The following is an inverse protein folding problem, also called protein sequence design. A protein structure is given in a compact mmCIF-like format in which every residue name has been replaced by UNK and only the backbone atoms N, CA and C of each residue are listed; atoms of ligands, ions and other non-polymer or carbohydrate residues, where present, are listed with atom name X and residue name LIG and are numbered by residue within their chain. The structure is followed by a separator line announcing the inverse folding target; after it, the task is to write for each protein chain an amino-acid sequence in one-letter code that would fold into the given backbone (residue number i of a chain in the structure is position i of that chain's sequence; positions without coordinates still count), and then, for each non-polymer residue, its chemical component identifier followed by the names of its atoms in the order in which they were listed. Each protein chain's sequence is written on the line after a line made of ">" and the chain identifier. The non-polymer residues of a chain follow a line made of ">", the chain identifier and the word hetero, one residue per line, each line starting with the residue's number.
data_IF_355843169627
#
_entry.id   IF_355843169627
#
_cell.length_a   1.000
_cell.length_b   1.000
_cell.length_c   1.000
_cell.angle_alpha   90.00
_cell.angle_beta   90.00
_cell.angle_gamma   90.00
#
_symmetry.space_group_name_H-M   'P 1'
#
loop_
_entity.id
_entity.type
_entity.pdbx_description
1 polymer ?
#
# COMPACT_ATOMS: atom_id res chain seq x y z
N UNK A 1 -57.28 51.80 0.44
CA UNK A 1 -57.19 50.83 -0.16
C UNK A 1 -56.09 50.59 -0.55
N UNK A 2 -54.86 50.94 -0.04
CA UNK A 2 -53.50 50.59 -0.97
C UNK A 2 -53.23 49.57 -0.37
N UNK A 3 -52.80 48.58 -1.40
CA UNK A 3 -51.68 47.18 -1.71
C UNK A 3 -50.64 47.61 -1.92
N UNK A 4 -49.80 47.29 -0.77
CA UNK A 4 -48.22 47.25 -1.08
C UNK A 4 -47.59 45.77 -1.61
N UNK A 5 -47.26 45.82 -2.66
CA UNK A 5 -46.52 44.21 -3.33
C UNK A 5 -45.12 44.89 -2.73
N UNK A 6 -44.55 44.21 -1.66
CA UNK A 6 -42.75 44.16 -1.52
C UNK A 6 -42.14 42.60 -2.58
N UNK A 7 -41.35 42.98 -2.88
CA UNK A 7 -40.27 42.20 -3.87
C UNK A 7 -39.86 41.48 -3.30
N UNK A 8 -40.15 40.37 -3.69
CA UNK A 8 -39.45 39.15 -3.49
C UNK A 8 -37.83 38.97 -3.65
N UNK A 9 -37.20 38.72 -2.89
CA UNK A 9 -35.72 38.23 -2.81
C UNK A 9 -35.31 36.88 -2.88
N UNK A 10 -34.98 36.95 -4.50
CA UNK A 10 -34.29 35.63 -5.08
C UNK A 10 -32.65 35.37 -4.55
N UNK A 11 -32.60 34.32 -3.26
CA UNK A 11 -31.97 33.69 -2.65
C UNK A 11 -30.89 33.50 -3.68
N UNK A 12 -29.92 33.97 -4.11
CA UNK A 12 -28.68 32.90 -4.98
C UNK A 12 -28.55 31.78 -4.12
N UNK A 13 -28.52 30.93 -4.87
CA UNK A 13 -28.35 29.34 -4.80
C UNK A 13 -26.85 29.45 -3.63
N UNK A 14 -26.53 28.97 -2.61
CA UNK A 14 -25.30 28.73 -1.66
C UNK A 14 -24.85 27.17 -2.51
N UNK A 15 -24.23 27.70 -3.44
CA UNK A 15 -23.23 26.21 -3.40
C UNK A 15 -22.40 26.09 -2.07
N UNK A 16 -22.98 25.20 -1.22
CA UNK A 16 -22.70 24.50 -0.12
C UNK A 16 -21.13 24.57 -0.31
N UNK A 17 -20.76 25.70 0.41
CA UNK A 17 -19.02 24.83 0.52
C UNK A 17 -19.16 24.09 1.42
N UNK A 18 -18.83 22.73 1.57
CA UNK A 18 -19.08 21.82 2.33
C UNK A 18 -17.67 22.18 2.87
N UNK A 19 -17.58 23.19 4.12
CA UNK A 19 -16.11 22.88 4.60
C UNK A 19 -15.63 21.85 4.48
N UNK A 20 -14.27 22.20 4.74
CA UNK A 20 -12.89 20.84 4.28
C UNK A 20 -12.79 20.25 6.12
N UNK A 21 -13.82 19.90 6.76
CA UNK A 21 -13.94 19.93 8.16
C UNK A 21 -13.71 18.34 8.08
N UNK A 22 -12.58 17.74 8.49
CA UNK A 22 -12.18 16.47 8.20
C UNK A 22 -11.49 15.75 7.28
N UNK A 23 -10.74 15.77 6.50
CA UNK A 23 -9.93 15.69 5.52
C UNK A 23 -8.95 16.00 6.25
N UNK A 24 -8.12 14.35 5.91
CA UNK A 24 -7.01 14.79 6.45
C UNK A 24 -5.50 14.50 5.26
N UNK A 25 -4.38 15.73 5.24
CA UNK A 25 -3.63 15.62 4.03
C UNK A 25 -2.63 15.92 4.66
N UNK A 26 -1.11 14.70 4.82
CA UNK A 26 -0.25 14.39 5.22
C UNK A 26 1.07 13.76 4.28
N UNK A 27 1.61 14.15 4.79
CA UNK A 27 3.14 13.66 4.01
C UNK A 27 4.60 13.67 4.48
N UNK A 28 4.90 12.31 4.36
CA UNK A 28 6.15 11.86 5.17
C UNK A 28 7.18 11.62 4.04
N UNK A 29 8.21 12.11 4.56
CA UNK A 29 9.74 12.03 3.74
C UNK A 29 10.91 11.04 4.64
N UNK A 30 11.35 9.90 3.94
CA UNK A 30 12.52 9.61 4.14
C UNK A 30 13.76 9.54 3.00
N UNK A 31 14.90 9.78 3.84
CA UNK A 31 16.27 9.60 2.75
C UNK A 31 17.36 8.97 2.98
N UNK A 32 17.80 8.03 2.72
CA UNK A 32 19.06 7.58 3.00
C UNK A 32 19.74 7.69 1.95
N UNK A 33 21.01 7.78 2.76
CA UNK A 33 22.91 7.84 1.77
C UNK A 33 23.38 7.18 1.84
N UNK A 34 24.57 6.33 1.06
CA UNK A 34 25.51 6.02 1.35
C UNK A 34 26.77 6.95 1.86
N UNK A 35 27.08 6.74 3.02
CA UNK A 35 28.66 8.05 3.38
C UNK A 35 29.74 7.05 3.92
N UNK A 36 30.71 7.13 3.00
CA UNK A 36 31.68 5.80 3.22
C UNK A 36 30.80 4.38 3.56
N UNK A 37 31.54 3.47 4.38
CA UNK A 37 30.69 2.47 4.60
C UNK A 37 29.42 2.40 4.92
N UNK A 38 28.66 3.77 5.73
CA UNK A 38 27.47 3.30 6.48
C UNK A 38 26.10 3.93 5.72
N UNK A 39 24.90 3.63 6.11
CA UNK A 39 23.92 4.26 5.21
C UNK A 39 23.29 5.12 6.46
N UNK A 40 23.26 6.53 6.16
CA UNK A 40 22.85 7.51 6.57
C UNK A 40 21.08 7.86 6.08
N UNK A 41 20.37 8.38 7.33
CA UNK A 41 19.24 8.48 7.24
C UNK A 41 19.14 10.00 7.22
N UNK A 42 19.27 10.65 5.93
CA UNK A 42 19.49 12.14 6.39
C UNK A 42 18.35 13.14 6.26
N UNK A 43 17.01 12.48 5.78
CA UNK A 43 16.39 12.94 5.94
C UNK A 43 15.11 11.98 6.32
N UNK A 44 14.29 12.36 7.44
CA UNK A 44 13.49 11.40 8.55
C UNK A 44 12.60 12.55 8.99
N UNK A 45 11.28 12.81 8.03
CA UNK A 45 10.30 13.90 8.69
C UNK A 45 9.04 13.34 7.96
N UNK A 46 8.06 13.42 8.76
CA UNK A 46 6.54 12.91 8.65
C UNK A 46 5.93 14.04 9.51
N UNK A 47 4.44 14.17 8.55
CA UNK A 47 3.24 15.38 8.94
C UNK A 47 1.97 14.49 9.90
N UNK A 48 1.65 14.46 11.35
CA UNK A 48 0.35 13.66 11.70
C UNK A 48 -0.02 13.30 10.22
N UNK A 49 -0.70 11.91 10.25
CA UNK A 49 -0.90 10.55 11.34
C UNK A 49 0.59 9.92 10.47
N UNK A 50 1.30 10.62 9.59
CA UNK A 50 2.48 9.80 9.32
C UNK A 50 3.93 10.40 10.00
N UNK A 51 3.82 9.49 10.98
CA UNK A 51 5.65 9.79 11.55
C UNK A 51 6.62 8.47 11.84
N UNK A 52 7.09 8.96 10.79
CA UNK A 52 8.70 7.98 10.84
C UNK A 52 9.55 7.80 12.27
N UNK A 53 10.13 7.31 12.11
CA UNK A 53 10.86 6.83 13.28
C UNK A 53 12.19 5.93 12.88
N UNK A 54 13.30 6.80 13.79
CA UNK A 54 14.77 6.20 13.18
C UNK A 54 14.59 5.05 14.31
N UNK A 55 15.05 3.67 14.13
CA UNK A 55 15.54 2.95 14.52
C UNK A 55 16.99 2.06 14.36
N UNK A 56 17.38 1.29 15.01
CA UNK A 56 18.83 0.53 14.82
C UNK A 56 18.77 -0.22 13.71
N UNK A 57 17.37 -1.20 13.46
CA UNK A 57 17.45 -1.51 12.05
C UNK A 57 16.78 -1.10 10.58
N UNK A 58 16.58 0.27 10.97
CA UNK A 58 16.09 1.33 9.72
C UNK A 58 14.83 2.06 10.14
N UNK A 59 13.52 2.13 9.40
CA UNK A 59 12.66 3.47 9.97
C UNK A 59 11.32 2.73 10.13
N UNK A 60 10.61 3.35 11.28
CA UNK A 60 9.26 2.56 11.63
C UNK A 60 7.75 3.50 11.59
N UNK A 61 7.47 3.69 10.79
CA UNK A 61 5.93 4.15 10.73
C UNK A 61 5.15 4.02 12.00
N UNK A 62 4.65 4.96 12.58
CA UNK A 62 4.02 5.37 13.75
C UNK A 62 2.97 6.64 13.34
N UNK A 63 1.73 5.40 13.60
CA UNK A 63 0.50 6.36 12.83
C UNK A 63 0.12 6.82 14.49
N UNK A 64 0.06 8.51 14.25
CA UNK A 64 -0.32 9.73 15.65
C UNK A 64 -2.02 9.53 15.49
N UNK A 65 -2.74 8.83 14.33
CA UNK A 65 -4.00 9.00 14.71
C UNK A 65 -4.79 7.83 13.60
N UNK A 66 -5.84 7.24 14.35
CA UNK A 66 -6.45 6.07 13.50
C UNK A 66 -6.50 6.43 12.49
N UNK A 67 -6.89 5.58 11.28
CA UNK A 67 -7.02 5.90 9.89
C UNK A 67 -6.53 5.01 9.06
N UNK A 68 -6.34 5.33 8.00
CA UNK A 68 -7.00 6.46 6.74
C UNK A 68 -8.71 6.26 7.34
N UNK A 69 -9.17 7.30 7.27
CA UNK A 69 -10.89 7.74 6.86
C UNK A 69 -11.10 8.00 5.53
N UNK A 70 -12.25 7.44 4.98
CA UNK A 70 -12.45 7.88 3.61
C UNK A 70 -12.76 9.44 3.58
N UNK A 71 -11.82 9.73 2.79
CA UNK A 71 -11.55 11.41 2.31
C UNK A 71 -10.01 11.81 2.70
N UNK A 72 -9.27 11.11 3.59
CA UNK A 72 -7.80 11.27 3.80
C UNK A 72 -6.97 11.01 2.51
N UNK A 73 -5.97 11.72 2.28
CA UNK A 73 -4.72 11.45 1.36
C UNK A 73 -3.17 11.47 2.04
N UNK A 74 -2.92 10.54 2.09
CA UNK A 74 -1.23 10.43 2.80
C UNK A 74 -0.88 10.15 1.63
N UNK A 75 0.87 10.46 1.77
CA UNK A 75 1.67 10.23 0.64
C UNK A 75 2.84 10.17 1.04
N UNK A 76 3.86 9.23 1.21
CA UNK A 76 5.00 8.95 1.58
C UNK A 76 5.80 8.56 0.51
N UNK A 77 6.78 9.46 1.05
CA UNK A 77 8.02 9.54 -0.12
C UNK A 77 9.44 9.23 0.18
N UNK A 78 10.29 8.31 -0.59
CA UNK A 78 10.91 7.31 0.12
C UNK A 78 12.35 7.46 -0.94
N UNK A 79 13.50 7.70 -0.99
CA UNK A 79 14.56 7.67 -1.08
C UNK A 79 15.58 7.19 -0.74
N UNK A 80 16.06 6.53 -1.55
CA UNK A 80 17.51 5.44 -0.98
C UNK A 80 18.67 5.67 -1.82
N UNK A 81 19.52 6.56 -1.62
CA UNK A 81 20.85 6.76 -2.50
C UNK A 81 21.51 5.61 -3.44
N UNK A 82 22.18 5.44 -4.28
CA UNK A 82 23.31 4.79 -4.91
C UNK A 82 24.05 4.00 -3.50
N UNK A 83 24.04 2.51 -3.84
CA UNK A 83 24.67 1.72 -2.83
C UNK A 83 24.09 1.95 -0.92
N UNK A 84 22.89 2.72 -0.85
CA UNK A 84 22.98 2.73 0.50
C UNK A 84 21.00 1.70 0.58
N UNK A 85 21.22 1.33 1.82
CA UNK A 85 20.25 0.41 2.14
C UNK A 85 19.30 0.45 3.04
N UNK A 86 18.06 0.97 2.78
CA UNK A 86 16.47 1.36 4.12
C UNK A 86 15.79 -0.09 4.04
N UNK A 87 15.73 0.10 5.60
CA UNK A 87 14.32 -0.96 5.88
C UNK A 87 13.23 -0.10 6.42
N UNK A 88 12.42 -0.23 5.77
CA UNK A 88 10.53 0.81 6.29
C UNK A 88 9.75 -0.42 6.63
N UNK A 89 9.49 -0.31 7.96
CA UNK A 89 8.31 -1.12 8.42
C UNK A 89 7.23 -0.17 9.17
N UNK A 90 6.57 -0.79 9.90
CA UNK A 90 5.26 0.58 10.62
C UNK A 90 5.01 -0.85 11.89
N UNK A 91 4.42 0.76 13.38
CA UNK A 91 4.46 -0.46 14.21
C UNK A 91 3.95 -1.14 14.56
N UNK A 92 2.38 -0.99 13.90
CA UNK A 92 1.04 -1.69 13.90
C UNK A 92 0.07 -1.45 12.34
N UNK A 93 -0.56 -2.45 12.33
CA UNK A 93 -1.64 -2.65 11.61
C UNK A 93 -2.01 -1.11 11.08
N UNK A 94 -2.43 -0.80 9.65
CA UNK A 94 -3.41 0.02 9.24
C UNK A 94 -4.83 0.21 9.14
N UNK A 95 -5.48 0.86 9.70
CA UNK A 95 -7.26 0.41 9.67
C UNK A 95 -7.72 1.39 8.82
N UNK A 96 -8.18 1.21 7.54
CA UNK A 96 -9.20 1.65 6.75
C UNK A 96 -10.48 1.82 6.76
N UNK A 97 -10.81 2.99 7.29
CA UNK A 97 -12.26 3.23 7.74
C UNK A 97 -13.17 3.67 7.09
N UNK A 98 -14.51 4.02 7.02
CA UNK A 98 -15.29 4.87 6.65
C UNK A 98 -15.02 5.78 6.99
N UNK A 99 -15.44 6.98 6.32
CA UNK A 99 -15.25 8.50 6.53
C UNK A 99 -16.51 9.55 6.08
N UNK A 100 -16.02 10.25 5.14
CA UNK A 100 -16.78 11.27 4.51
C UNK A 100 -17.83 10.54 3.36
N UNK A 101 -18.82 10.86 3.45
CA UNK A 101 -19.82 9.77 2.63
C UNK A 101 -19.30 9.73 1.05
N UNK A 102 -19.49 8.67 0.45
CA UNK A 102 -18.52 9.14 -1.35
C UNK A 102 -17.00 9.06 -1.56
N UNK A 103 -16.59 9.33 -0.72
CA UNK A 103 -14.95 9.42 -0.84
C UNK A 103 -14.54 7.98 -0.20
N UNK A 104 -13.04 8.38 -1.27
CA UNK A 104 -12.37 7.17 -0.21
C UNK A 104 -11.00 7.74 0.36
N UNK A 105 -10.22 7.00 1.10
CA UNK A 105 -9.09 7.38 1.43
C UNK A 105 -7.92 6.49 0.45
N UNK A 106 -6.96 7.52 0.59
CA UNK A 106 -5.64 7.18 -0.23
C UNK A 106 -4.45 7.47 -0.02
N UNK A 107 -3.26 6.40 0.38
CA UNK A 107 -2.37 6.14 0.89
C UNK A 107 -1.40 5.87 -0.44
N UNK A 108 -0.20 6.95 -0.84
CA UNK A 108 0.22 6.59 -1.77
C UNK A 108 2.07 6.25 -1.34
N UNK A 109 2.74 5.73 -1.93
CA UNK A 109 4.05 5.47 -1.69
C UNK A 109 4.90 5.50 -2.63
N UNK A 110 5.63 6.78 -2.93
CA UNK A 110 6.88 6.99 -4.07
C UNK A 110 7.60 6.66 -3.51
N UNK A 111 8.87 5.86 -4.73
CA UNK A 111 10.15 5.50 -4.00
C UNK A 111 10.85 5.60 -5.35
N UNK A 112 12.12 6.08 -5.16
CA UNK A 112 13.14 6.35 -5.65
C UNK A 112 14.39 5.11 -5.28
N UNK A 113 15.00 4.45 -6.00
CA UNK A 113 16.22 3.23 -5.74
C UNK A 113 17.29 3.85 -6.83
N UNK A 114 18.12 4.48 -5.84
CA UNK A 114 19.66 4.30 -6.95
C UNK A 114 20.34 3.37 -7.34
N UNK A 115 21.30 3.91 -7.94
CA UNK A 115 21.98 2.30 -8.24
C UNK A 115 22.41 1.63 -7.46
N UNK A 116 22.53 0.40 -7.56
CA UNK A 116 22.81 -0.51 -6.30
C UNK A 116 22.53 -0.41 -5.39
N UNK A 117 21.35 0.24 -5.07
CA UNK A 117 20.62 0.61 -3.78
C UNK A 117 19.69 -0.50 -3.46
N UNK A 118 19.29 -0.57 -2.03
CA UNK A 118 18.32 -1.82 -1.38
C UNK A 118 17.42 -1.21 -0.70
N UNK A 119 15.73 -1.48 -1.03
CA UNK A 119 15.25 -1.09 -0.02
C UNK A 119 14.43 -2.35 0.37
N UNK A 120 14.13 -2.22 1.38
CA UNK A 120 12.93 -3.30 2.05
C UNK A 120 11.84 -2.39 2.55
N UNK A 121 10.45 -2.73 1.50
CA UNK A 121 9.37 -2.08 2.51
C UNK A 121 8.32 -3.32 2.89
N UNK A 122 8.30 -3.20 4.44
CA UNK A 122 7.70 -4.54 4.97
C UNK A 122 6.83 -4.19 6.21
N UNK A 123 5.61 -2.78 5.81
CA UNK A 123 4.72 -2.63 6.99
C UNK A 123 3.94 -3.58 7.38
N UNK A 124 3.75 -3.51 8.53
CA UNK A 124 1.83 -4.24 9.17
C UNK A 124 1.12 -4.49 8.27
N UNK A 125 -0.31 -5.44 8.17
CA UNK A 125 -1.18 -5.20 7.49
C UNK A 125 -2.29 -3.89 7.28
N UNK A 126 -2.93 -3.72 5.97
CA UNK A 126 -4.07 -3.10 5.97
C UNK A 126 -5.34 -3.85 6.46
N UNK A 127 -6.13 -3.34 7.33
CA UNK A 127 -7.41 -3.64 7.71
C UNK A 127 -8.34 -2.94 7.43
N UNK A 128 -8.94 -3.26 6.02
CA UNK A 128 -10.19 -2.81 5.41
C UNK A 128 -11.55 -2.82 6.12
N UNK A 129 -11.62 -1.60 7.21
CA UNK A 129 -12.67 -2.16 7.71
C UNK A 129 -13.95 -2.25 7.64
N UNK A 130 -15.43 -2.52 7.84
CA UNK A 130 -16.68 -3.03 7.08
C UNK A 130 -16.75 -1.21 6.87
N UNK A 131 -17.21 -1.13 5.01
CA UNK A 131 -17.87 0.09 4.68
C UNK A 131 -16.46 1.25 4.42
N UNK A 132 -15.41 0.72 4.62
CA UNK A 132 -14.21 1.40 3.90
C UNK A 132 -14.08 1.60 2.40
N UNK A 133 -13.87 2.34 1.89
CA UNK A 133 -13.10 2.90 0.45
C UNK A 133 -12.15 3.02 0.70
N UNK A 134 -10.56 1.97 0.32
CA UNK A 134 -9.46 2.48 0.21
C UNK A 134 -8.53 2.18 -0.85
N UNK A 135 -7.75 2.96 -1.46
CA UNK A 135 -7.07 2.83 -2.26
C UNK A 135 -5.67 3.06 -1.95
N UNK A 136 -4.75 2.01 -2.19
CA UNK A 136 -3.16 1.87 -1.47
C UNK A 136 -2.52 1.92 -2.99
N UNK A 137 -1.52 3.14 -2.88
CA UNK A 137 -1.19 3.26 -4.10
C UNK A 137 0.63 2.99 -4.03
N UNK A 138 1.34 2.37 -5.27
CA UNK A 138 2.46 2.26 -4.85
C UNK A 138 3.23 2.62 -6.09
N UNK A 139 4.50 3.35 -6.63
CA UNK A 139 5.00 3.84 -7.82
C UNK A 139 6.56 3.93 -7.13
N UNK A 140 7.74 2.91 -7.55
CA UNK A 140 8.51 2.45 -7.46
C UNK A 140 9.81 2.68 -8.96
N UNK A 141 10.73 3.34 -8.94
CA UNK A 141 11.68 3.53 -9.79
C UNK A 141 12.95 2.48 -9.45
N UNK A 142 13.40 1.94 -9.80
CA UNK A 142 14.42 1.19 -9.29
C UNK A 142 16.19 1.71 -10.55
N UNK A 143 17.15 2.12 -10.12
CA UNK A 143 18.19 1.96 -10.79
C UNK A 143 18.83 1.19 -11.01
N UNK A 144 20.10 0.89 -11.95
CA UNK A 144 20.74 -0.11 -12.34
C UNK A 144 21.32 -0.94 -11.28
N UNK A 145 21.03 -2.60 -11.13
CA UNK A 145 21.50 -3.04 -9.99
C UNK A 145 20.73 -2.95 -8.49
N UNK A 146 19.86 -2.22 -8.72
CA UNK A 146 18.91 -2.28 -7.52
C UNK A 146 17.97 -3.26 -7.01
N UNK A 147 17.52 -3.15 -5.47
CA UNK A 147 17.42 -4.08 -4.99
C UNK A 147 15.69 -3.65 -4.34
N UNK A 148 14.95 -4.52 -4.74
CA UNK A 148 13.66 -4.21 -3.94
C UNK A 148 13.11 -5.66 -3.27
N UNK A 149 12.77 -5.36 -2.16
CA UNK A 149 11.29 -6.12 -1.36
C UNK A 149 10.36 -5.58 -0.63
N UNK A 150 9.70 -5.96 -1.67
CA UNK A 150 8.23 -5.07 -0.98
C UNK A 150 6.98 -6.32 -0.92
N UNK A 151 6.28 -5.55 0.33
CA UNK A 151 5.29 -6.67 1.03
C UNK A 151 4.20 -5.60 0.73
N UNK A 152 2.85 -6.30 0.42
CA UNK A 152 1.46 -5.50 0.48
C UNK A 152 0.60 -6.75 1.01
N UNK A 153 -0.06 -6.16 2.58
CA UNK A 153 -0.89 -7.26 3.28
C UNK A 153 -2.27 -6.48 3.64
N UNK A 154 -2.87 -7.26 2.42
CA UNK A 154 -4.56 -6.33 2.98
C UNK A 154 -5.31 -7.61 3.54
N UNK A 155 -6.12 -7.01 4.80
CA UNK A 155 -7.06 -7.85 5.48
C UNK A 155 -8.11 -7.73 5.60
N UNK A 156 -9.11 -8.02 5.05
CA UNK A 156 -10.75 -7.61 4.33
C UNK A 156 -11.52 -7.84 6.35
N UNK A 157 -11.81 -6.89 6.52
CA UNK A 157 -12.43 -6.63 7.90
C UNK A 157 -11.86 -6.98 9.08
N UNK A 158 -11.40 -6.22 10.34
CA UNK A 158 -12.02 -7.56 11.54
C UNK A 158 -12.59 -8.71 11.83
N UNK A 159 -12.10 -9.03 13.27
CA UNK A 159 -12.69 -10.81 13.49
C UNK A 159 -13.91 -10.54 13.31
N UNK A 160 -14.83 -11.31 12.69
CA UNK A 160 -16.01 -11.18 12.41
C UNK A 160 -16.82 -10.32 11.51
N UNK A 161 -15.85 -9.50 11.28
CA UNK A 161 -16.10 -8.30 10.32
C UNK A 161 -16.44 -8.83 9.10
N UNK A 162 -17.51 -8.10 8.13
CA UNK A 162 -17.43 -8.06 6.48
C UNK A 162 -16.35 -6.87 6.10
N UNK A 163 -15.72 -6.91 5.49
CA UNK A 163 -14.53 -6.11 5.34
C UNK A 163 -15.35 -4.79 4.39
N UNK A 164 -14.27 -3.88 4.48
CA UNK A 164 -14.48 -2.87 3.33
C UNK A 164 -13.97 -3.08 1.95
N UNK A 165 -13.94 -1.93 0.86
CA UNK A 165 -13.42 -2.50 -0.71
C UNK A 165 -11.94 -1.37 -0.59
N UNK A 166 -11.23 -2.36 -1.30
CA UNK A 166 -9.92 -1.84 -1.54
C UNK A 166 -9.31 -2.13 -2.76
N UNK A 167 -8.39 -0.69 -3.69
CA UNK A 167 -7.82 -0.95 -4.45
C UNK A 167 -6.17 -0.77 -3.86
N UNK A 168 -5.25 -1.83 -4.37
CA UNK A 168 -4.65 -1.47 -4.51
C UNK A 168 -3.93 -1.86 -6.10
N UNK A 169 -2.66 -0.59 -6.66
CA UNK A 169 -2.28 -0.43 -7.23
C UNK A 169 -0.62 -0.65 -6.92
N UNK A 170 0.14 -1.52 -7.56
CA UNK A 170 1.43 -0.96 -7.18
C UNK A 170 1.82 -0.71 -8.99
N UNK A 171 2.94 0.09 -9.48
CA UNK A 171 3.81 0.33 -10.90
C UNK A 171 5.20 0.28 -10.42
N UNK A 172 5.93 -0.75 -11.27
CA UNK A 172 7.33 -0.97 -11.08
C UNK A 172 8.43 -0.36 -12.07
N UNK A 173 8.94 -0.09 -12.28
CA UNK A 173 9.86 0.36 -13.44
C UNK A 173 11.60 0.51 -12.98
N UNK A 174 12.34 -0.26 -13.70
CA UNK A 174 13.76 -1.30 -13.84
C UNK A 174 14.28 -0.39 -14.50
N UNK A 175 15.25 0.71 -14.32
CA UNK A 175 15.95 1.39 -15.39
C UNK A 175 14.91 2.41 -16.33
N UNK A 176 13.97 2.73 -16.30
CA UNK A 176 12.72 3.40 -16.86
C UNK A 176 12.13 2.18 -17.28
N UNK A 177 11.82 1.14 -17.63
CA UNK A 177 11.41 -0.22 -18.36
C UNK A 177 10.33 -0.52 -17.46
N UNK A 178 9.07 -0.48 -17.84
CA UNK A 178 8.45 -1.45 -17.22
C UNK A 178 8.25 -2.53 -16.21
N UNK A 179 8.59 -2.96 -15.24
CA UNK A 179 8.94 -4.52 -14.78
C UNK A 179 7.81 -5.34 -13.84
N UNK A 180 6.63 -4.33 -13.43
CA UNK A 180 5.77 -4.73 -12.75
C UNK A 180 4.50 -4.07 -12.78
N UNK A 181 3.67 -4.02 -12.75
CA UNK A 181 1.96 -3.63 -13.10
C UNK A 181 0.71 -4.24 -12.53
N UNK A 182 0.69 -3.70 -11.54
CA UNK A 182 -0.74 -4.55 -10.44
C UNK A 182 -1.54 -3.68 -10.45
N UNK A 183 -3.17 -4.55 -10.46
CA UNK A 183 -3.93 -3.80 -10.26
C UNK A 183 -5.33 -4.46 -9.59
N UNK A 184 -5.16 -4.65 -8.51
CA UNK A 184 -6.30 -5.36 -7.49
C UNK A 184 -7.21 -4.85 -6.78
N UNK A 185 -8.80 -5.36 -7.09
CA UNK A 185 -10.03 -4.64 -6.57
C UNK A 185 -9.93 -5.84 -5.71
N UNK A 186 -10.08 -5.31 -4.36
CA UNK A 186 -10.56 -6.17 -3.89
C UNK A 186 -11.76 -5.84 -3.08
N UNK A 187 -13.69 -5.93 -3.42
CA UNK A 187 -14.38 -5.23 -3.48
C UNK A 187 -15.25 -6.19 -2.65
N UNK A 188 -15.86 -5.79 -2.16
CA UNK A 188 -16.93 -6.35 -1.08
C UNK A 188 -18.57 -5.70 -0.74
N UNK A 189 -18.69 -4.71 -1.75
CA UNK A 189 -19.54 -4.07 -1.61
C UNK A 189 -21.12 -4.54 -2.82
N UNK A 190 -22.03 -4.49 -1.89
CA UNK A 190 -23.23 -5.16 -2.18
C UNK A 190 -23.52 -6.87 -2.15
N UNK A 191 -22.71 -7.17 -1.70
CA UNK A 191 -22.06 -8.70 -0.46
C UNK A 191 -21.85 -9.12 0.47
N UNK A 192 -22.37 -10.23 1.02
CA UNK A 192 -22.32 -10.52 2.16
C UNK A 192 -21.13 -10.83 2.88
N UNK A 193 -19.76 -11.18 1.63
CA UNK A 193 -18.23 -11.23 2.22
C UNK A 193 -17.34 -11.08 1.04
N UNK A 194 -16.34 -11.09 0.58
CA UNK A 194 -15.79 -11.29 -0.44
C UNK A 194 -15.95 -11.43 -1.39
N UNK A 195 -15.49 -10.99 -3.02
CA UNK A 195 -15.89 -12.01 -4.18
C UNK A 195 -15.25 -13.36 -3.97
N UNK A 196 -16.21 -14.51 -3.82
CA UNK A 196 -15.45 -15.75 -3.91
C UNK A 196 -15.18 -16.30 -5.46
N UNK A 197 -15.46 -15.30 -6.55
CA UNK A 197 -14.44 -15.64 -7.44
C UNK A 197 -13.16 -15.23 -7.91
N UNK A 198 -13.03 -14.27 -7.40
CA UNK A 198 -11.47 -13.58 -7.24
C UNK A 198 -10.74 -13.52 -5.87
N UNK A 199 -11.43 -14.21 -4.91
CA UNK A 199 -10.45 -14.36 -3.63
C UNK A 199 -10.63 -15.66 -3.12
N UNK A 200 -12.54 -16.37 -3.15
CA UNK A 200 -12.28 -17.49 -3.07
C UNK A 200 -12.68 -17.87 -1.66
N UNK A 201 -13.10 -16.80 -0.96
CA UNK A 201 -14.04 -17.19 0.22
C UNK A 201 -12.47 -16.17 1.28
N UNK A 202 -11.33 -16.39 0.88
CA UNK A 202 -9.95 -15.97 1.46
C UNK A 202 -10.23 -14.53 1.96
N UNK A 203 -9.91 -13.91 3.13
CA UNK A 203 -9.94 -12.56 3.92
C UNK A 203 -8.85 -11.89 4.09
N UNK A 204 -7.11 -12.72 3.71
CA UNK A 204 -6.01 -12.13 3.36
C UNK A 204 -5.56 -12.49 2.08
N UNK A 205 -5.08 -10.98 1.46
CA UNK A 205 -3.99 -10.88 0.43
C UNK A 205 -3.48 -10.30 0.51
N UNK A 206 -2.28 -11.02 0.07
CA UNK A 206 -0.94 -11.23 0.62
C UNK A 206 0.01 -10.83 -0.70
N UNK A 207 1.15 -9.84 -1.22
CA UNK A 207 2.08 -9.95 -2.13
C UNK A 207 3.41 -9.69 -1.59
N UNK A 208 4.24 -10.24 -2.30
CA UNK A 208 5.50 -10.29 -1.78
C UNK A 208 5.97 -10.21 -3.40
N UNK A 209 6.93 -8.97 -3.73
CA UNK A 209 7.74 -8.97 -4.62
C UNK A 209 9.41 -8.26 -4.50
N UNK A 210 9.75 -9.72 -5.04
CA UNK A 210 11.39 -9.46 -4.86
C UNK A 210 12.02 -9.13 -6.00
N UNK A 211 12.91 -8.09 -6.15
CA UNK A 211 13.41 -7.74 -7.50
C UNK A 211 15.14 -7.59 -7.15
N UNK A 212 16.19 -8.76 -7.57
CA UNK A 212 17.19 -8.42 -7.31
C UNK A 212 17.90 -8.97 -8.73
N UNK A 213 19.43 -8.03 -8.85
CA UNK A 213 20.28 -8.11 -10.17
C UNK A 213 20.65 -9.54 -10.41
N UNK A 214 21.17 -10.42 -9.81
CA UNK A 214 21.43 -11.61 -10.38
C UNK A 214 20.32 -12.53 -10.84
N UNK A 215 19.00 -12.31 -10.44
CA UNK A 215 18.01 -13.04 -11.67
C UNK A 215 17.83 -12.60 -12.91
N UNK A 216 19.04 -11.67 -13.26
CA UNK A 216 18.70 -11.01 -14.87
C UNK A 216 19.13 -12.11 -15.85
N UNK A 217 18.45 -12.82 -16.54
CA UNK A 217 19.05 -13.40 -17.47
C UNK A 217 18.57 -14.74 -17.36
N UNK A 218 18.03 -15.61 -16.54
CA UNK A 218 17.49 -16.73 -15.60
C UNK A 218 15.68 -17.00 -15.37
N UNK A 219 15.00 -15.30 -14.77
CA UNK A 219 14.46 -15.23 -14.30
C UNK A 219 12.71 -16.51 -14.58
N UNK A 220 13.24 -17.00 -15.70
CA UNK A 220 12.09 -17.52 -16.10
C UNK A 220 12.31 -19.25 -16.03
N UNK A 221 13.49 -19.42 -15.38
CA UNK A 221 14.36 -21.17 -14.82
C UNK A 221 14.08 -21.17 -13.76
N UNK A 222 13.86 -20.25 -13.12
CA UNK A 222 14.42 -20.54 -11.51
C UNK A 222 13.34 -20.12 -10.63
N UNK A 223 12.20 -19.91 -11.14
CA UNK A 223 10.94 -19.62 -10.08
C UNK A 223 10.19 -20.81 -11.52
N UNK A 224 10.11 -21.85 -10.70
CA UNK A 224 8.91 -22.79 -10.71
C UNK A 224 7.56 -22.53 -10.85
N UNK A 225 7.06 -22.85 -11.57
CA UNK A 225 5.66 -22.46 -11.59
C UNK A 225 4.82 -23.43 -10.10
N UNK A 226 4.82 -22.71 -8.73
CA UNK A 226 4.74 -23.16 -7.97
C UNK A 226 3.41 -22.59 -7.12
N UNK A 227 2.19 -23.52 -7.04
CA UNK A 227 0.86 -23.34 -6.24
C UNK A 227 0.69 -24.28 -5.46
N UNK A 228 0.47 -23.71 -4.31
CA UNK A 228 -0.15 -24.53 -3.13
C UNK A 228 -1.46 -24.58 -3.11
N UNK A 229 -2.31 -25.82 -3.03
CA UNK A 229 -3.44 -25.71 -2.99
C UNK A 229 -4.13 -26.28 -1.20
N UNK A 230 -5.43 -25.74 -1.25
CA UNK A 230 -6.30 -25.68 0.05
C UNK A 230 -7.07 -24.45 0.68
N UNK A 231 -7.27 -24.16 1.32
CA UNK A 231 -8.05 -22.60 1.92
C UNK A 231 -6.59 -21.84 2.47
N UNK A 232 -5.76 -22.23 2.30
CA UNK A 232 -4.79 -21.04 2.40
C UNK A 232 -3.44 -21.61 1.18
N UNK A 233 -4.11 -20.90 0.20
CA UNK A 233 -2.76 -20.62 -0.59
C UNK A 233 -1.91 -19.23 -1.09
N UNK A 234 -0.52 -20.06 -1.63
CA UNK A 234 -0.04 -19.14 -2.77
C UNK A 234 0.67 -19.54 -4.10
N UNK A 235 0.81 -18.78 -4.88
CA UNK A 235 1.75 -18.86 -6.13
C UNK A 235 2.84 -18.06 -5.97
N UNK A 236 3.99 -18.53 -7.09
CA UNK A 236 4.94 -17.83 -7.30
C UNK A 236 5.08 -17.37 -8.69
N UNK A 237 5.33 -16.29 -9.00
CA UNK A 237 4.67 -15.54 -9.93
C UNK A 237 6.25 -15.37 -10.85
N UNK A 238 6.54 -15.64 -11.60
CA UNK A 238 8.18 -15.06 -12.34
C UNK A 238 7.74 -14.18 -13.34
N UNK A 239 8.60 -12.67 -13.24
CA UNK A 239 8.14 -11.47 -14.07
C UNK A 239 9.29 -11.51 -15.28
N UNK A 240 8.97 -10.97 -16.31
CA UNK A 240 9.81 -10.76 -17.35
C UNK A 240 11.36 -9.74 -17.30
N UNK A 241 11.62 -10.00 -16.38
CA UNK A 241 13.04 -9.43 -15.76
C UNK A 241 13.74 -10.06 -14.35
N UNK A 242 14.35 -9.66 -13.67
CA UNK A 242 15.08 -9.59 -12.27
C UNK A 242 14.40 -9.56 -11.55
N UNK A 243 12.87 -10.19 -11.24
CA UNK A 243 11.96 -10.14 -10.21
C UNK A 243 11.05 -11.46 -10.33
N UNK A 244 10.65 -11.70 -9.49
CA UNK A 244 9.40 -12.58 -8.79
C UNK A 244 8.45 -11.97 -7.79
N UNK A 245 7.57 -12.12 -8.05
CA UNK A 245 6.18 -11.89 -6.87
C UNK A 245 5.55 -13.20 -6.55
N UNK A 246 5.52 -13.54 -5.51
CA UNK A 246 4.53 -14.40 -4.62
C UNK A 246 3.06 -13.58 -3.98
N UNK A 247 2.19 -14.08 -4.53
CA UNK A 247 0.66 -14.03 -4.41
C UNK A 247 0.27 -15.25 -3.39
N UNK A 248 -0.40 -14.77 -2.25
CA UNK A 248 -1.03 -15.73 -0.81
C UNK A 248 -2.62 -15.26 -0.93
N UNK A 249 -3.12 -15.89 -0.53
CA UNK A 249 -4.87 -15.88 -0.38
C UNK A 249 -4.99 -16.45 1.26
N UNK A 250 -5.26 -15.91 2.05
CA UNK A 250 -5.69 -16.69 3.22
C UNK A 250 -6.65 -16.71 3.96
N UNK A 251 -7.47 -17.29 5.10
CA UNK A 251 -8.44 -17.02 5.64
C UNK A 251 -8.30 -15.59 6.86
N UNK A 252 -6.86 -15.80 7.53
CA UNK A 252 -6.08 -15.27 8.58
C UNK A 252 -4.53 -14.68 8.15
N UNK A 253 -4.35 -13.91 8.71
CA UNK A 253 -2.50 -13.59 7.98
C UNK A 253 -1.65 -15.04 8.64
N UNK A 254 -1.87 -15.55 9.78
CA UNK A 254 -1.15 -17.09 10.14
C UNK A 254 -0.99 -17.93 9.00
N UNK A 255 -2.72 -18.02 8.33
CA UNK A 255 -2.45 -18.70 6.85
C UNK A 255 -1.43 -18.68 5.24
N UNK A 256 -1.16 -17.09 5.40
CA UNK A 256 -0.23 -16.34 4.74
C UNK A 256 0.89 -17.14 5.01
N UNK A 257 1.68 -17.09 6.12
CA UNK A 257 2.88 -17.55 6.81
C UNK A 257 2.71 -19.34 6.02
N UNK A 258 1.92 -19.75 6.59
CA UNK A 258 1.79 -21.33 6.46
C UNK A 258 1.86 -21.68 4.68
N UNK A 259 1.01 -20.58 4.12
CA UNK A 259 1.17 -20.86 2.86
C UNK A 259 2.40 -20.43 1.75
N UNK A 260 3.29 -19.39 2.79
CA UNK A 260 4.23 -19.72 2.05
C UNK A 260 5.58 -20.10 2.54
N UNK A 261 5.68 -21.22 3.57
CA UNK A 261 6.48 -22.41 4.18
C UNK A 261 6.04 -23.38 3.24
N UNK A 262 4.89 -23.82 2.83
CA UNK A 262 4.67 -24.77 1.80
C UNK A 262 5.45 -24.04 0.50
N UNK A 263 5.72 -23.60 -0.09
CA UNK A 263 6.29 -23.21 -1.17
C UNK A 263 7.98 -23.08 -1.47
N UNK A 264 8.73 -23.17 0.01
CA UNK A 264 9.98 -23.45 0.33
C UNK A 264 10.27 -24.54 0.06
#
# INVERSE_FOLDING_TARGET
>A
VVTSTAPTASNPSGASAVADVGRMVARARVRVERVGVADRVVECRGEPPLLPRRTADGVYFVASAAGPLAGDQLTTELSVGAGAHLFVGSVGATYARPGIAGCESVARVEVDVGAGGRLTWAPEPVVAVAGCRHRSEAVIALGPGAELFWVDVVVLGRHDEVGGDVWARRSVDLVGSPLNRQDVAMTVAGRAGPDPVVLGGARVVASFLAVHPEWAGDAGSRADWRVTTGPDRAGVLPLAGPAAEVVALAADVHGVHVAFGALA
#
